data_IF_564189547817
#
_entry.id   IF_564189547817
#
_cell.length_a   1.000
_cell.length_b   1.000
_cell.length_c   1.000
_cell.angle_alpha   90.00
_cell.angle_beta   90.00
_cell.angle_gamma   90.00
#
_symmetry.space_group_name_H-M   'P 1'
#
loop_
_entity.id
_entity.type
_entity.pdbx_description
1 polymer ?
#
# COMPACT_ATOMS: atom_id res chain seq x y z
N UNK A 1 -6.60 18.80 0.34
CA UNK A 1 -7.22 17.90 -0.73
C UNK A 1 -6.47 16.59 0.18
N UNK A 2 -6.90 15.59 -0.06
CA UNK A 2 -6.49 14.40 0.16
C UNK A 2 -5.80 14.31 -0.85
N UNK A 3 -4.45 13.59 -0.75
CA UNK A 3 -3.45 12.80 -2.14
C UNK A 3 -3.03 11.66 -2.15
N UNK A 4 -3.79 10.89 -1.16
CA UNK A 4 -3.66 9.44 -1.32
C UNK A 4 -2.56 9.35 -0.27
N UNK A 5 -2.13 7.70 -0.05
CA UNK A 5 -1.50 6.95 1.20
C UNK A 5 -0.04 7.34 0.60
N UNK A 6 0.38 6.92 -0.98
CA UNK A 6 1.53 6.84 -1.00
C UNK A 6 2.43 8.22 -0.87
N UNK A 7 3.74 7.75 -0.44
CA UNK A 7 5.18 8.98 0.20
C UNK A 7 5.22 8.91 -1.20
N UNK A 8 4.79 9.60 -2.13
CA UNK A 8 5.39 10.30 -3.02
C UNK A 8 5.84 12.06 -2.92
N UNK A 9 7.03 12.54 -3.01
CA UNK A 9 7.85 13.39 -2.96
C UNK A 9 7.83 14.49 -4.26
N UNK A 10 7.67 13.36 -5.74
CA UNK A 10 7.31 13.79 -6.67
C UNK A 10 5.72 14.50 -7.38
N UNK A 11 5.62 15.70 -7.67
CA UNK A 11 4.44 16.25 -8.39
C UNK A 11 3.91 15.26 -9.59
N UNK A 12 4.79 14.04 -10.33
CA UNK A 12 4.32 13.75 -11.53
C UNK A 12 3.99 12.11 -10.82
N UNK A 13 4.18 11.97 -9.87
CA UNK A 13 3.81 10.42 -9.05
C UNK A 13 2.79 10.62 -7.94
N UNK A 14 2.26 11.76 -7.93
CA UNK A 14 1.30 11.75 -7.02
C UNK A 14 -0.49 10.88 -7.52
N UNK A 15 -0.40 10.73 -9.29
CA UNK A 15 -1.26 10.28 -9.40
C UNK A 15 -1.26 8.86 -9.12
N UNK A 16 -0.12 8.46 -8.74
CA UNK A 16 -0.40 7.11 -8.01
C UNK A 16 -1.27 7.07 -6.59
N UNK A 17 -0.39 8.14 -5.87
CA UNK A 17 -1.41 7.84 -4.67
C UNK A 17 -2.84 8.01 -4.78
N UNK A 18 -3.70 8.36 -5.39
CA UNK A 18 -5.32 8.77 -5.85
C UNK A 18 -5.37 7.84 -6.50
N UNK A 19 -4.48 6.76 -7.81
CA UNK A 19 -5.42 5.73 -8.82
C UNK A 19 -5.03 4.33 -7.68
N UNK A 20 -4.30 4.24 -7.03
CA UNK A 20 -4.09 3.16 -6.35
C UNK A 20 -5.09 2.35 -5.59
N UNK A 21 -6.12 2.99 -4.86
CA UNK A 21 -6.81 2.68 -3.98
C UNK A 21 -8.19 2.29 -5.07
N UNK A 22 -8.74 2.69 -5.72
CA UNK A 22 -9.53 2.47 -6.33
C UNK A 22 -8.94 1.42 -7.66
N UNK A 23 -7.60 1.06 -7.94
CA UNK A 23 -7.41 0.33 -8.62
C UNK A 23 -7.23 -1.39 -7.99
N UNK A 24 -6.82 -1.11 -6.78
CA UNK A 24 -6.91 -2.25 -5.92
C UNK A 24 -8.34 -2.71 -5.30
N UNK A 25 -9.19 -1.56 -5.42
CA UNK A 25 -10.16 -1.81 -5.18
C UNK A 25 -11.14 -2.79 -5.88
N UNK A 26 -11.19 -3.02 -7.53
CA UNK A 26 -11.34 -2.71 -8.59
C UNK A 26 -11.15 -4.27 -8.80
N UNK A 27 -9.90 -4.49 -8.75
CA UNK A 27 -9.25 -5.92 -8.50
C UNK A 27 -9.64 -6.51 -7.59
N UNK A 28 -9.99 -6.42 -6.52
CA UNK A 28 -10.68 -6.92 -4.98
C UNK A 28 -9.35 -7.31 -4.44
N UNK A 29 -7.71 -6.78 -4.49
CA UNK A 29 -7.34 -6.96 -3.80
C UNK A 29 -7.08 -6.07 -2.80
N UNK A 30 -6.80 -6.95 -1.13
CA UNK A 30 -7.21 -6.27 -0.26
C UNK A 30 -6.01 -5.59 0.07
N UNK A 31 -5.74 -4.31 0.33
CA UNK A 31 -4.31 -3.55 0.93
C UNK A 31 -4.17 -3.84 2.10
N UNK A 32 -3.31 -3.28 2.94
CA UNK A 32 -2.77 -2.30 4.12
C UNK A 32 -1.47 -1.06 3.75
N UNK A 33 -2.41 -0.10 4.23
CA UNK A 33 -1.02 1.13 4.24
C UNK A 33 -0.48 0.88 5.48
N UNK A 34 0.72 1.43 5.43
CA UNK A 34 1.79 1.03 6.25
C UNK A 34 2.74 2.91 6.52
N UNK A 35 2.49 3.37 7.97
CA UNK A 35 2.96 4.82 8.19
C UNK A 35 4.00 4.81 8.87
N UNK A 36 4.21 3.49 9.60
CA UNK A 36 5.33 3.43 10.52
C UNK A 36 6.47 2.46 10.38
N UNK A 37 8.08 2.93 10.25
CA UNK A 37 8.78 1.84 9.74
C UNK A 37 8.70 0.71 10.27
N UNK A 38 8.68 0.85 11.95
CA UNK A 38 8.88 -0.64 12.62
C UNK A 38 7.72 -1.30 12.16
N UNK A 39 6.66 -1.04 11.48
CA UNK A 39 5.86 -1.94 10.85
C UNK A 39 5.79 -2.65 9.36
N UNK A 40 6.49 -2.25 8.81
CA UNK A 40 6.77 -2.60 7.39
C UNK A 40 7.14 -4.32 7.47
N UNK A 41 8.17 -4.65 8.39
CA UNK A 41 8.54 -6.18 7.93
C UNK A 41 7.15 -6.88 8.35
N UNK A 42 6.88 -6.37 9.64
CA UNK A 42 5.34 -7.45 10.03
C UNK A 42 4.39 -7.38 9.26
N UNK A 43 4.07 -6.53 8.49
CA UNK A 43 3.22 -5.76 7.50
C UNK A 43 3.26 -6.83 6.09
N UNK A 44 5.01 -7.17 6.05
CA UNK A 44 5.07 -7.93 4.06
C UNK A 44 4.95 -9.40 5.02
N UNK A 45 5.21 -9.73 6.25
CA UNK A 45 5.42 -11.27 6.40
C UNK A 45 3.57 -11.26 6.70
N UNK A 46 3.10 -10.42 6.87
CA UNK A 46 1.32 -11.01 7.16
C UNK A 46 0.70 -10.78 5.94
N UNK A 47 1.10 -10.25 4.90
CA UNK A 47 0.57 -10.06 3.38
C UNK A 47 1.15 -11.52 3.08
N UNK A 48 2.59 -11.83 2.76
CA UNK A 48 2.67 -13.06 2.36
C UNK A 48 2.18 -14.22 2.99
N UNK A 49 1.82 -14.78 4.45
CA UNK A 49 1.40 -15.49 4.87
C UNK A 49 -0.58 -15.67 4.66
N UNK A 50 -1.26 -14.13 3.99
CA UNK A 50 -2.21 -14.24 3.54
C UNK A 50 -2.15 -14.88 2.74
N UNK A 51 -1.64 -14.20 1.66
CA UNK A 51 -1.51 -14.42 -0.34
C UNK A 51 -1.21 -15.89 -0.03
N UNK A 52 -0.07 -16.56 0.59
CA UNK A 52 0.15 -17.98 0.70
C UNK A 52 -1.23 -18.80 1.19
N UNK A 53 -1.80 -18.43 2.23
CA UNK A 53 -3.10 -19.14 3.09
C UNK A 53 -4.51 -18.94 1.92
N UNK A 54 -4.78 -17.93 1.36
CA UNK A 54 -5.49 -17.79 0.71
C UNK A 54 -5.30 -17.74 -1.10
N UNK A 55 -4.51 -18.39 -1.84
CA UNK A 55 -4.24 -17.89 -3.23
C UNK A 55 -4.66 -17.12 -4.06
N UNK A 56 -4.67 -15.80 -3.26
CA UNK A 56 -5.00 -14.58 -3.48
C UNK A 56 -3.58 -13.46 -3.76
N UNK A 57 -4.15 -12.38 -4.11
CA UNK A 57 -3.18 -11.40 -4.25
C UNK A 57 -3.60 -10.54 -3.15
N UNK A 58 -2.27 -9.90 -2.58
CA UNK A 58 -2.52 -8.94 -1.70
C UNK A 58 -1.59 -7.81 -1.72
N UNK A 59 -2.13 -6.32 -1.10
CA UNK A 59 -1.34 -5.41 -1.38
C UNK A 59 -0.18 -4.40 -0.06
N UNK A 60 0.78 -4.35 0.39
CA UNK A 60 1.30 -3.31 1.33
C UNK A 60 1.88 -1.93 0.62
N UNK A 61 1.34 -1.24 0.53
CA UNK A 61 1.15 0.02 0.53
C UNK A 61 1.94 1.01 1.98
N UNK A 62 3.12 1.71 0.88
CA UNK A 62 4.49 2.22 2.03
C UNK A 62 3.84 4.04 2.02
N UNK A 63 3.23 4.65 3.15
CA UNK A 63 3.00 5.78 3.28
C UNK A 63 4.01 6.60 3.29
N UNK A 64 3.59 7.78 3.25
CA UNK A 64 4.62 9.00 2.95
C UNK A 64 5.70 9.15 4.14
N UNK A 65 5.01 9.11 5.39
CA UNK A 65 5.81 9.29 6.73
C UNK A 65 6.83 8.05 6.63
N UNK A 66 7.09 6.99 6.04
CA UNK A 66 7.89 5.95 6.44
C UNK A 66 9.25 6.27 5.34
N UNK A 67 8.69 6.60 3.84
CA UNK A 67 9.39 6.76 2.78
C UNK A 67 10.29 8.14 3.03
N UNK A 68 10.11 9.38 3.88
CA UNK A 68 10.57 10.37 3.61
C UNK A 68 12.02 10.80 4.70
#
# INVERSE_FOLDING_TARGET
SYRGELGENNWWAVPHGITMEPVLDALRIPYRVVREEEKIERAIADAYSWSYASYYHSAVALGGEVVR
#
